data_IF_970441609877
#
_entry.id   IF_970441609877
#
_cell.length_a   1.000
_cell.length_b   1.000
_cell.length_c   1.000
_cell.angle_alpha   90.00
_cell.angle_beta   90.00
_cell.angle_gamma   90.00
#
_symmetry.space_group_name_H-M   'P 1'
#
loop_
_entity.id
_entity.type
_entity.pdbx_description
1 polymer ?
2 polymer ?
3 non-polymer ?
4 water ?
#
loop_
_entity_poly.entity_id
_entity_poly.type
_entity_poly.pdbx_seq_one_letter_code
_entity_poly.pdbx_strand_id
2 'polyribonucleotide' 'GG' ?
#
# COMPACT_ATOMS: atom_id res chain seq x y z
N UNK A 1 -4.10 16.63 -12.32
CA UNK A 1 -5.01 16.24 -11.23
C UNK A 1 -4.90 14.70 -11.07
N UNK A 2 -5.57 13.74 -11.76
CA UNK A 2 -5.48 12.26 -11.59
C UNK A 2 -4.50 11.59 -12.47
N UNK A 3 -3.73 10.72 -11.84
CA UNK A 3 -2.79 9.84 -12.53
C UNK A 3 -3.09 8.38 -12.16
N UNK A 4 -2.96 7.51 -13.16
CA UNK A 4 -3.19 6.08 -13.02
C UNK A 4 -1.85 5.41 -13.21
N UNK A 5 -1.43 4.53 -12.29
CA UNK A 5 -0.12 3.89 -12.48
C UNK A 5 -0.09 2.45 -12.11
N UNK A 6 0.98 1.80 -12.52
CA UNK A 6 1.20 0.41 -12.26
C UNK A 6 2.70 0.22 -12.19
N UNK A 7 3.17 -0.70 -11.35
CA UNK A 7 4.61 -1.02 -11.30
C UNK A 7 4.83 -2.50 -11.47
N UNK A 8 5.98 -2.93 -11.96
CA UNK A 8 6.34 -4.36 -11.83
C UNK A 8 7.59 -4.39 -10.97
N UNK A 9 7.84 -5.49 -10.25
CA UNK A 9 8.86 -5.49 -9.21
C UNK A 9 9.21 -6.89 -8.81
N UNK A 10 10.38 -7.08 -8.20
CA UNK A 10 10.75 -8.36 -7.55
C UNK A 10 10.64 -8.11 -6.06
N UNK A 11 9.69 -8.78 -5.42
CA UNK A 11 9.37 -8.61 -4.02
C UNK A 11 9.64 -9.96 -3.30
N UNK A 12 10.30 -9.96 -2.14
CA UNK A 12 10.75 -11.21 -1.55
C UNK A 12 10.39 -11.33 -0.06
N UNK A 13 9.45 -10.51 0.43
CA UNK A 13 9.18 -10.49 1.85
C UNK A 13 10.02 -9.49 2.62
N UNK A 14 11.03 -8.90 1.99
CA UNK A 14 11.92 -7.99 2.65
C UNK A 14 12.01 -6.67 1.89
N UNK A 15 12.32 -6.72 0.60
CA UNK A 15 12.37 -5.48 -0.17
C UNK A 15 11.45 -5.61 -1.42
N UNK A 16 11.22 -4.49 -2.07
CA UNK A 16 10.51 -4.44 -3.35
C UNK A 16 11.52 -3.80 -4.35
N UNK A 17 12.03 -4.56 -5.31
CA UNK A 17 13.00 -4.06 -6.30
C UNK A 17 12.28 -3.69 -7.57
N UNK A 18 12.23 -2.41 -7.87
CA UNK A 18 11.40 -1.90 -8.94
C UNK A 18 11.95 -2.37 -10.28
N UNK A 19 11.10 -3.02 -11.10
CA UNK A 19 11.47 -3.32 -12.50
C UNK A 19 11.05 -2.15 -13.41
N UNK A 20 9.78 -1.75 -13.34
CA UNK A 20 9.28 -0.75 -14.28
C UNK A 20 8.13 0.01 -13.71
N UNK A 21 7.85 1.20 -14.26
CA UNK A 21 6.66 1.91 -13.82
C UNK A 21 6.00 2.60 -15.06
N UNK A 22 4.65 2.56 -15.11
CA UNK A 22 3.88 3.19 -16.17
C UNK A 22 2.90 4.12 -15.47
N UNK A 23 2.78 5.37 -15.95
CA UNK A 23 1.87 6.33 -15.37
C UNK A 23 1.14 7.00 -16.52
N UNK A 24 -0.16 7.19 -16.35
CA UNK A 24 -0.98 7.79 -17.38
C UNK A 24 -1.85 8.86 -16.69
N UNK A 25 -1.83 10.06 -17.24
CA UNK A 25 -2.57 11.18 -16.67
C UNK A 25 -3.88 11.16 -17.39
N UNK A 26 -4.90 11.71 -16.74
CA UNK A 26 -6.19 11.98 -17.40
C UNK A 26 -6.18 12.90 -18.63
N UNK A 27 -5.14 13.71 -18.75
CA UNK A 27 -5.05 14.63 -19.89
C UNK A 27 -4.40 13.98 -21.13
N UNK A 28 -4.13 12.68 -21.08
CA UNK A 28 -3.47 12.00 -22.18
C UNK A 28 -1.96 11.81 -22.05
N UNK A 29 -1.29 12.54 -21.16
CA UNK A 29 0.19 12.36 -21.07
C UNK A 29 0.51 10.99 -20.52
N UNK A 30 1.64 10.40 -20.97
CA UNK A 30 2.10 9.04 -20.57
C UNK A 30 3.58 9.00 -20.19
N UNK A 31 3.93 8.16 -19.21
CA UNK A 31 5.33 8.02 -18.83
C UNK A 31 5.55 6.55 -18.62
N UNK A 32 6.66 6.06 -19.12
CA UNK A 32 7.02 4.68 -18.86
C UNK A 32 8.55 4.55 -18.73
N UNK A 33 9.07 3.80 -17.75
CA UNK A 33 10.53 3.59 -17.61
C UNK A 33 10.78 2.27 -16.98
N UNK A 34 11.93 1.67 -17.31
CA UNK A 34 12.34 0.42 -16.78
C UNK A 34 13.67 0.70 -16.04
N UNK A 35 13.79 0.19 -14.83
CA UNK A 35 15.01 0.56 -14.04
C UNK A 35 16.23 -0.28 -14.46
N UNK A 36 17.37 0.38 -14.60
CA UNK A 36 18.62 -0.32 -14.92
C UNK A 36 19.19 -1.00 -13.72
N UNK A 37 18.51 -0.88 -12.59
CA UNK A 37 19.12 -1.21 -11.34
C UNK A 37 18.70 -2.51 -10.72
N UNK A 38 17.57 -3.13 -11.16
CA UNK A 38 17.15 -4.40 -10.52
C UNK A 38 18.04 -5.52 -11.10
N UNK A 39 18.20 -6.61 -10.34
CA UNK A 39 18.97 -7.77 -10.76
C UNK A 39 18.03 -8.84 -11.33
N UNK A 40 18.05 -9.02 -12.67
CA UNK A 40 17.09 -9.97 -13.29
C UNK A 40 17.26 -11.41 -12.78
N UNK A 41 18.49 -11.79 -12.44
CA UNK A 41 18.81 -13.09 -11.86
C UNK A 41 17.96 -13.49 -10.67
N UNK A 42 17.60 -12.49 -9.86
CA UNK A 42 16.83 -12.71 -8.63
C UNK A 42 15.37 -13.11 -8.92
N UNK A 43 14.86 -12.69 -10.06
CA UNK A 43 13.46 -12.88 -10.38
C UNK A 43 13.02 -14.34 -10.34
N UNK A 44 11.82 -14.57 -9.82
CA UNK A 44 11.29 -15.92 -9.81
C UNK A 44 10.67 -16.33 -11.15
N UNK A 45 10.24 -17.59 -11.24
CA UNK A 45 9.59 -18.14 -12.44
C UNK A 45 8.52 -17.25 -13.09
N UNK A 46 7.61 -16.72 -12.26
CA UNK A 46 6.52 -15.88 -12.71
C UNK A 46 7.03 -14.57 -13.35
N UNK A 47 8.03 -13.94 -12.73
CA UNK A 47 8.50 -12.65 -13.23
C UNK A 47 9.32 -12.88 -14.49
N UNK A 48 10.18 -13.91 -14.47
CA UNK A 48 10.82 -14.44 -15.67
C UNK A 48 9.85 -14.77 -16.85
N UNK A 49 8.61 -15.18 -16.56
CA UNK A 49 7.72 -15.57 -17.64
C UNK A 49 6.85 -14.41 -18.15
N UNK A 50 6.20 -13.72 -17.24
CA UNK A 50 5.20 -12.76 -17.57
C UNK A 50 5.69 -11.31 -17.54
N UNK A 51 6.86 -11.04 -16.94
CA UNK A 51 7.33 -9.65 -16.89
C UNK A 51 8.56 -9.36 -17.75
N UNK A 52 9.62 -10.14 -17.59
CA UNK A 52 10.87 -9.83 -18.24
C UNK A 52 10.80 -9.81 -19.77
N UNK A 53 10.06 -10.77 -20.38
CA UNK A 53 9.91 -10.79 -21.84
C UNK A 53 9.30 -9.51 -22.41
N UNK A 54 8.41 -8.85 -21.71
CA UNK A 54 7.77 -7.62 -22.22
C UNK A 54 8.65 -6.34 -22.20
N UNK A 55 9.80 -6.41 -21.54
CA UNK A 55 10.60 -5.19 -21.36
C UNK A 55 11.21 -4.84 -22.72
N UNK A 56 11.50 -3.54 -22.96
CA UNK A 56 12.20 -3.04 -24.13
C UNK A 56 13.57 -3.67 -24.32
N UNK A 57 14.06 -3.71 -25.55
CA UNK A 57 15.46 -4.04 -25.80
C UNK A 57 16.45 -3.19 -24.96
N UNK A 58 17.63 -3.77 -24.66
CA UNK A 58 18.73 -3.13 -23.90
C UNK A 58 19.08 -1.74 -24.35
N UNK A 59 18.98 -1.45 -25.64
CA UNK A 59 19.39 -0.11 -26.13
C UNK A 59 18.26 0.91 -26.08
N UNK A 60 17.04 0.48 -25.72
CA UNK A 60 15.95 1.46 -25.54
C UNK A 60 16.31 2.55 -24.53
N UNK A 61 16.02 3.82 -24.86
CA UNK A 61 16.03 4.96 -23.92
C UNK A 61 15.00 4.82 -22.77
N UNK A 62 14.18 3.76 -22.77
CA UNK A 62 13.19 3.61 -21.68
C UNK A 62 13.91 3.09 -20.43
N UNK A 63 15.05 2.45 -20.61
CA UNK A 63 15.90 1.99 -19.51
C UNK A 63 16.61 3.20 -18.87
N UNK A 64 16.40 3.45 -17.58
CA UNK A 64 16.90 4.68 -16.89
C UNK A 64 17.32 4.28 -15.48
N UNK A 65 18.18 5.07 -14.83
CA UNK A 65 18.52 4.84 -13.44
C UNK A 65 17.35 5.25 -12.52
N UNK A 66 17.36 4.81 -11.24
CA UNK A 66 16.31 5.17 -10.27
C UNK A 66 16.28 6.68 -10.03
N UNK A 67 17.47 7.29 -9.98
CA UNK A 67 17.60 8.76 -9.87
C UNK A 67 16.89 9.46 -11.04
N UNK A 68 17.19 9.01 -12.27
CA UNK A 68 16.51 9.59 -13.44
C UNK A 68 14.98 9.46 -13.41
N UNK A 69 14.51 8.26 -13.07
CA UNK A 69 13.09 8.07 -12.96
C UNK A 69 12.46 9.00 -11.95
N UNK A 70 13.11 9.23 -10.79
CA UNK A 70 12.52 10.15 -9.77
C UNK A 70 12.42 11.55 -10.37
N UNK A 71 13.51 12.02 -11.03
CA UNK A 71 13.57 13.35 -11.63
C UNK A 71 12.48 13.46 -12.69
N UNK A 72 12.37 12.43 -13.52
CA UNK A 72 11.31 12.39 -14.56
C UNK A 72 9.89 12.45 -13.92
N UNK A 73 9.65 11.65 -12.88
CA UNK A 73 8.33 11.69 -12.20
C UNK A 73 8.03 13.06 -11.51
N UNK A 74 9.03 13.66 -10.93
CA UNK A 74 8.80 15.00 -10.33
C UNK A 74 8.32 15.98 -11.43
N UNK A 75 8.89 15.87 -12.60
CA UNK A 75 8.49 16.71 -13.70
C UNK A 75 7.09 16.26 -14.29
N UNK A 76 6.88 14.96 -14.50
CA UNK A 76 5.65 14.45 -15.11
C UNK A 76 4.43 14.65 -14.18
N UNK A 77 4.59 14.44 -12.90
CA UNK A 77 3.52 14.71 -11.94
C UNK A 77 3.32 16.22 -11.62
N UNK A 78 4.19 17.07 -12.13
CA UNK A 78 4.01 18.54 -12.01
C UNK A 78 3.94 18.95 -10.56
N UNK A 79 4.93 18.52 -9.85
CA UNK A 79 4.96 18.63 -8.41
C UNK A 79 4.95 20.07 -7.87
N UNK A 80 5.44 21.02 -8.67
CA UNK A 80 5.44 22.47 -8.29
C UNK A 80 4.27 23.24 -8.90
N UNK A 81 3.42 22.57 -9.68
CA UNK A 81 2.20 23.20 -10.25
C UNK A 81 1.08 23.30 -9.26
N UNK A 82 -0.03 23.95 -9.63
CA UNK A 82 -1.11 24.23 -8.70
C UNK A 82 -2.19 23.14 -8.60
N UNK A 83 -2.25 22.19 -9.53
CA UNK A 83 -3.22 21.11 -9.45
C UNK A 83 -2.89 20.22 -8.27
N UNK A 84 -3.93 19.74 -7.61
CA UNK A 84 -3.76 18.71 -6.64
C UNK A 84 -3.48 17.40 -7.34
N UNK A 85 -2.51 16.65 -6.83
CA UNK A 85 -2.08 15.36 -7.45
C UNK A 85 -2.90 14.24 -6.83
N UNK A 86 -3.60 13.47 -7.64
CA UNK A 86 -4.38 12.36 -7.14
C UNK A 86 -3.88 11.07 -7.87
N UNK A 87 -3.38 10.08 -7.12
CA UNK A 87 -2.84 8.88 -7.67
C UNK A 87 -3.84 7.76 -7.47
N UNK A 88 -3.96 6.91 -8.52
CA UNK A 88 -4.87 5.76 -8.55
C UNK A 88 -4.10 4.56 -9.10
N UNK A 89 -4.42 3.39 -8.56
CA UNK A 89 -3.84 2.17 -9.03
C UNK A 89 -4.90 1.10 -8.71
N UNK A 90 -4.73 -0.08 -9.27
CA UNK A 90 -5.65 -1.17 -8.98
C UNK A 90 -4.94 -2.13 -8.07
N UNK A 91 -5.39 -2.26 -6.82
CA UNK A 91 -4.76 -3.27 -5.85
C UNK A 91 -3.31 -2.80 -5.69
N UNK A 92 -3.23 -1.52 -5.28
CA UNK A 92 -2.00 -0.76 -5.32
C UNK A 92 -1.08 -0.57 -4.08
N UNK A 93 -1.23 -1.35 -2.98
CA UNK A 93 -0.37 -1.21 -1.78
C UNK A 93 1.15 -1.32 -2.09
N UNK A 94 1.59 -2.44 -2.68
CA UNK A 94 2.99 -2.57 -3.03
C UNK A 94 3.39 -1.53 -4.13
N UNK A 95 2.49 -1.25 -5.08
CA UNK A 95 2.78 -0.22 -6.09
C UNK A 95 3.09 1.14 -5.47
N UNK A 96 2.30 1.52 -4.49
CA UNK A 96 2.48 2.75 -3.82
C UNK A 96 3.86 2.78 -3.12
N UNK A 97 4.21 1.69 -2.44
CA UNK A 97 5.53 1.69 -1.77
C UNK A 97 6.66 1.74 -2.81
N UNK A 98 6.52 0.97 -3.91
CA UNK A 98 7.52 0.94 -5.01
C UNK A 98 7.65 2.37 -5.58
N UNK A 99 6.54 3.08 -5.71
CA UNK A 99 6.60 4.47 -6.24
C UNK A 99 7.31 5.37 -5.27
N UNK A 100 6.89 5.35 -4.01
CA UNK A 100 7.32 6.35 -3.07
C UNK A 100 8.79 6.04 -2.71
N UNK A 101 9.18 4.75 -2.78
CA UNK A 101 10.59 4.43 -2.46
C UNK A 101 11.62 5.00 -3.48
N UNK A 102 11.14 5.49 -4.61
CA UNK A 102 11.98 6.25 -5.52
C UNK A 102 12.48 7.53 -4.84
N UNK A 103 11.79 8.02 -3.80
CA UNK A 103 12.30 9.17 -3.02
C UNK A 103 13.00 8.69 -1.75
N UNK A 104 13.22 7.40 -1.57
CA UNK A 104 13.79 6.89 -0.28
C UNK A 104 12.73 6.73 0.82
N UNK A 105 12.97 7.25 2.05
CA UNK A 105 11.95 7.07 3.13
C UNK A 105 10.67 7.90 2.90
N UNK A 106 9.82 7.65 3.47
CA UNK A 106 8.47 8.31 3.53
C UNK A 106 8.62 9.80 3.83
N UNK A 107 9.29 10.05 4.71
CA UNK A 107 9.82 11.36 5.08
C UNK A 107 10.19 12.22 3.87
N UNK A 108 10.76 11.63 2.83
CA UNK A 108 11.41 12.41 1.76
C UNK A 108 10.52 12.57 0.52
N UNK A 109 9.28 12.10 0.60
CA UNK A 109 8.36 12.24 -0.52
C UNK A 109 7.97 13.72 -0.66
N UNK A 110 8.00 14.27 -1.89
CA UNK A 110 7.74 15.70 -2.04
C UNK A 110 6.39 16.01 -1.42
N UNK A 111 6.28 17.14 -0.67
CA UNK A 111 5.04 17.40 0.14
C UNK A 111 3.75 17.37 -0.62
N UNK A 112 3.87 17.52 -1.92
CA UNK A 112 2.77 17.68 -2.81
C UNK A 112 2.25 16.36 -3.48
N UNK A 113 3.00 15.28 -3.34
CA UNK A 113 2.56 13.92 -3.75
C UNK A 113 1.78 13.30 -2.54
N UNK A 114 0.60 12.76 -2.83
CA UNK A 114 -0.21 12.31 -1.70
C UNK A 114 0.44 11.07 -1.06
N UNK A 115 0.20 10.91 0.24
CA UNK A 115 0.74 9.82 1.04
C UNK A 115 -0.08 8.54 0.89
N UNK A 116 -1.10 8.54 0.02
CA UNK A 116 -1.83 7.31 -0.26
C UNK A 116 -2.26 7.27 -1.75
N UNK A 117 -2.53 6.08 -2.25
CA UNK A 117 -2.94 5.85 -3.63
C UNK A 117 -4.37 5.35 -3.55
N UNK A 118 -5.26 6.00 -4.29
CA UNK A 118 -6.65 5.53 -4.33
C UNK A 118 -6.72 4.18 -5.02
N UNK A 119 -7.58 3.33 -4.44
CA UNK A 119 -7.72 1.93 -4.82
C UNK A 119 -8.89 1.79 -5.81
N UNK A 120 -8.57 1.43 -7.04
CA UNK A 120 -9.56 1.42 -8.11
C UNK A 120 -10.49 0.19 -7.93
N UNK A 121 -9.93 -0.91 -7.39
CA UNK A 121 -10.73 -2.08 -7.02
C UNK A 121 -11.79 -1.77 -5.97
N UNK A 122 -11.45 -0.91 -5.02
CA UNK A 122 -12.40 -0.43 -4.01
C UNK A 122 -13.53 0.42 -4.64
N UNK A 123 -13.16 1.33 -5.55
CA UNK A 123 -14.15 2.13 -6.31
C UNK A 123 -15.09 1.21 -7.11
N UNK A 124 -14.53 0.24 -7.85
CA UNK A 124 -15.30 -0.66 -8.65
C UNK A 124 -16.36 -1.30 -7.74
N UNK A 125 -15.93 -1.88 -6.63
CA UNK A 125 -16.88 -2.60 -5.79
C UNK A 125 -17.89 -1.62 -5.31
N UNK A 126 -17.44 -0.43 -4.97
CA UNK A 126 -18.39 0.47 -4.41
C UNK A 126 -19.54 0.82 -5.37
N UNK A 127 -19.21 1.18 -6.63
CA UNK A 127 -20.19 1.66 -7.62
C UNK A 127 -20.90 0.44 -8.21
N UNK A 128 -20.94 -0.69 -7.49
CA UNK A 128 -21.81 -1.80 -7.89
C UNK A 128 -21.21 -2.85 -8.81
N UNK A 129 -19.89 -3.04 -8.70
CA UNK A 129 -19.19 -4.04 -9.47
C UNK A 129 -19.61 -4.13 -10.95
N UNK A 130 -19.65 -3.00 -11.69
CA UNK A 130 -20.08 -3.07 -13.12
C UNK A 130 -19.16 -3.94 -13.97
N UNK A 131 -19.73 -4.73 -14.84
CA UNK A 131 -18.96 -5.54 -15.75
C UNK A 131 -17.92 -4.67 -16.52
N UNK A 132 -16.66 -5.10 -16.57
CA UNK A 132 -15.60 -4.30 -17.18
C UNK A 132 -15.16 -5.00 -18.45
N UNK A 133 -14.55 -4.28 -19.40
CA UNK A 133 -13.93 -4.97 -20.52
C UNK A 133 -12.88 -5.96 -19.99
N UNK A 134 -12.45 -6.94 -20.81
CA UNK A 134 -11.39 -7.88 -20.40
C UNK A 134 -10.03 -7.17 -20.27
N UNK A 135 -9.14 -7.68 -19.42
CA UNK A 135 -7.79 -7.11 -19.31
C UNK A 135 -7.09 -7.30 -20.67
N UNK A 136 -6.21 -6.37 -21.07
CA UNK A 136 -5.49 -6.56 -22.35
C UNK A 136 -4.65 -7.84 -22.31
N UNK A 137 -4.32 -8.35 -23.49
CA UNK A 137 -3.39 -9.48 -23.65
C UNK A 137 -2.05 -9.15 -23.03
N UNK A 138 -1.60 -7.91 -23.25
CA UNK A 138 -0.24 -7.42 -22.92
C UNK A 138 -0.10 -6.84 -21.53
N UNK A 139 -0.98 -7.28 -20.66
CA UNK A 139 -0.83 -6.95 -19.26
C UNK A 139 0.52 -7.51 -18.73
N UNK A 140 1.01 -6.82 -17.70
CA UNK A 140 2.32 -7.06 -17.10
C UNK A 140 3.39 -6.24 -17.81
N UNK A 141 2.96 -5.49 -18.84
CA UNK A 141 3.64 -4.28 -19.29
C UNK A 141 3.03 -3.10 -18.51
N UNK A 142 3.81 -2.42 -17.67
CA UNK A 142 3.26 -1.46 -16.71
C UNK A 142 2.51 -0.33 -17.34
N UNK A 143 2.91 0.07 -18.53
CA UNK A 143 2.24 1.15 -19.21
C UNK A 143 0.86 0.73 -19.79
N UNK A 144 0.84 -0.37 -20.52
CA UNK A 144 -0.42 -1.03 -20.93
C UNK A 144 -1.36 -1.20 -19.71
N UNK A 145 -0.83 -1.68 -18.60
CA UNK A 145 -1.62 -1.84 -17.37
C UNK A 145 -2.16 -0.48 -16.94
N UNK A 146 -1.29 0.52 -16.82
CA UNK A 146 -1.76 1.84 -16.35
C UNK A 146 -2.82 2.46 -17.27
N UNK A 147 -2.62 2.35 -18.58
CA UNK A 147 -3.65 2.79 -19.54
C UNK A 147 -4.96 2.14 -19.24
N UNK A 148 -4.92 0.83 -18.98
CA UNK A 148 -6.16 0.09 -18.83
C UNK A 148 -6.89 0.53 -17.57
N UNK A 149 -6.14 0.93 -16.52
CA UNK A 149 -6.77 1.41 -15.30
C UNK A 149 -7.54 2.71 -15.55
N UNK A 150 -6.90 3.67 -16.26
CA UNK A 150 -7.58 4.90 -16.69
C UNK A 150 -8.92 4.60 -17.43
N UNK A 151 -8.88 3.67 -18.37
CA UNK A 151 -10.04 3.15 -19.08
C UNK A 151 -11.14 2.70 -18.12
N UNK A 152 -10.78 1.83 -17.19
CA UNK A 152 -11.74 1.30 -16.24
C UNK A 152 -12.25 2.39 -15.33
N UNK A 153 -11.38 3.29 -14.88
CA UNK A 153 -11.87 4.44 -14.09
C UNK A 153 -12.98 5.27 -14.83
N UNK A 154 -12.75 5.54 -16.11
CA UNK A 154 -13.72 6.31 -16.88
C UNK A 154 -15.07 5.57 -16.98
N UNK A 155 -14.98 4.31 -17.31
CA UNK A 155 -16.18 3.45 -17.33
C UNK A 155 -16.87 3.36 -16.01
N UNK A 156 -16.12 3.19 -14.91
CA UNK A 156 -16.79 3.05 -13.60
C UNK A 156 -17.51 4.37 -13.19
N UNK A 157 -16.88 5.50 -13.44
CA UNK A 157 -17.42 6.77 -12.99
C UNK A 157 -18.33 7.45 -14.04
N UNK A 158 -18.62 6.84 -15.18
CA UNK A 158 -19.23 7.57 -16.31
C UNK A 158 -20.63 8.14 -16.06
N UNK A 159 -21.28 7.74 -14.96
CA UNK A 159 -22.61 8.35 -14.54
C UNK A 159 -22.66 8.91 -13.10
N UNK A 160 -21.49 9.18 -12.52
CA UNK A 160 -21.32 9.62 -11.13
C UNK A 160 -22.00 10.99 -10.82
N UNK B 1 -15.97 -10.81 8.91
CA UNK B 1 -16.02 -9.91 7.80
C UNK B 1 -14.89 -8.82 8.01
N UNK B 2 -15.17 -7.77 8.69
CA UNK B 2 -14.29 -6.56 8.57
C UNK B 2 -13.38 -6.32 9.70
N UNK B 3 -12.14 -5.96 9.36
CA UNK B 3 -11.10 -5.72 10.35
C UNK B 3 -10.44 -4.39 10.03
N UNK B 4 -10.29 -3.56 11.06
CA UNK B 4 -9.65 -2.27 10.92
C UNK B 4 -8.28 -2.34 11.60
N UNK B 5 -7.20 -1.93 10.90
CA UNK B 5 -5.89 -2.14 11.49
C UNK B 5 -4.94 -0.94 11.29
N UNK B 6 -3.85 -0.96 12.03
CA UNK B 6 -2.83 0.05 11.98
C UNK B 6 -1.52 -0.57 12.47
N UNK B 7 -0.40 -0.07 11.93
CA UNK B 7 0.92 -0.51 12.33
C UNK B 7 1.80 0.65 12.67
N UNK B 8 2.80 0.42 13.54
CA UNK B 8 3.90 1.38 13.67
C UNK B 8 5.15 0.64 13.18
N UNK B 9 6.10 1.35 12.60
CA UNK B 9 7.24 0.64 12.02
C UNK B 9 8.40 1.62 11.83
N UNK B 10 9.57 1.08 11.51
CA UNK B 10 10.74 1.83 11.15
C UNK B 10 10.99 1.51 9.68
N UNK B 11 11.03 2.53 8.85
CA UNK B 11 11.08 2.26 7.43
C UNK B 11 12.22 3.15 6.91
N UNK B 12 13.04 2.65 6.01
CA UNK B 12 14.27 3.40 5.58
C UNK B 12 14.42 3.50 4.06
N UNK B 13 13.28 3.40 3.34
CA UNK B 13 13.27 3.39 1.91
C UNK B 13 13.62 2.04 1.33
N UNK B 14 13.93 1.04 2.18
CA UNK B 14 14.26 -0.30 1.68
C UNK B 14 13.42 -1.34 2.34
N UNK B 15 13.43 -1.36 3.67
CA UNK B 15 12.66 -2.37 4.41
C UNK B 15 11.71 -1.66 5.34
N UNK B 16 10.70 -2.39 5.81
CA UNK B 16 9.71 -1.87 6.78
C UNK B 16 9.87 -2.78 7.94
N UNK B 17 10.39 -2.24 9.04
CA UNK B 17 10.65 -3.07 10.22
C UNK B 17 9.50 -2.88 11.19
N UNK B 18 8.72 -3.92 11.41
CA UNK B 18 7.46 -3.75 12.18
C UNK B 18 7.71 -3.59 13.69
N UNK B 19 7.21 -2.50 14.25
CA UNK B 19 7.18 -2.25 15.69
C UNK B 19 5.94 -2.93 16.35
N UNK B 20 4.75 -2.55 15.86
CA UNK B 20 3.54 -3.05 16.47
C UNK B 20 2.39 -3.05 15.49
N UNK B 21 1.33 -3.75 15.89
CA UNK B 21 0.11 -3.81 15.11
C UNK B 21 -1.09 -3.91 16.05
N UNK B 22 -2.12 -3.13 15.71
CA UNK B 22 -3.42 -3.20 16.39
C UNK B 22 -4.48 -3.54 15.33
N UNK B 23 -5.39 -4.46 15.67
CA UNK B 23 -6.42 -4.88 14.72
C UNK B 23 -7.73 -4.95 15.52
N UNK B 24 -8.74 -4.26 15.04
CA UNK B 24 -10.02 -4.34 15.69
C UNK B 24 -11.07 -4.86 14.70
N UNK B 25 -11.82 -5.84 15.16
CA UNK B 25 -12.82 -6.49 14.31
C UNK B 25 -14.12 -5.70 14.46
N UNK B 26 -14.89 -5.58 13.39
CA UNK B 26 -16.22 -4.99 13.51
C UNK B 26 -17.06 -5.65 14.66
N UNK B 27 -16.83 -6.93 14.99
CA UNK B 27 -17.65 -7.60 15.99
C UNK B 27 -17.25 -7.21 17.42
N UNK B 28 -16.20 -6.38 17.58
CA UNK B 28 -15.69 -5.99 18.90
C UNK B 28 -14.39 -6.60 19.40
N UNK B 29 -13.94 -7.71 18.81
CA UNK B 29 -12.64 -8.29 19.18
C UNK B 29 -11.49 -7.31 18.88
N UNK B 30 -10.43 -7.36 19.67
CA UNK B 30 -9.29 -6.46 19.50
C UNK B 30 -8.02 -7.25 19.67
N UNK B 31 -7.00 -7.01 18.83
CA UNK B 31 -5.68 -7.68 18.97
C UNK B 31 -4.65 -6.58 18.95
N UNK B 32 -3.65 -6.65 19.83
CA UNK B 32 -2.49 -5.74 19.81
C UNK B 32 -1.17 -6.50 20.16
N UNK B 33 -0.06 -6.22 19.45
CA UNK B 33 1.17 -6.93 19.75
C UNK B 33 2.29 -6.04 19.35
N UNK B 34 3.44 -6.20 20.04
CA UNK B 34 4.64 -5.42 19.80
C UNK B 34 5.73 -6.43 19.47
N UNK B 35 6.39 -6.25 18.32
CA UNK B 35 7.47 -7.17 17.93
C UNK B 35 8.75 -7.05 18.78
N UNK B 36 9.27 -8.20 19.14
CA UNK B 36 10.47 -8.24 19.92
C UNK B 36 11.66 -8.31 18.98
N UNK B 37 11.45 -8.19 17.66
CA UNK B 37 12.52 -8.35 16.67
C UNK B 37 12.96 -7.06 16.01
N UNK B 38 12.25 -5.96 16.18
CA UNK B 38 12.75 -4.69 15.61
C UNK B 38 13.86 -4.21 16.49
N UNK B 39 14.77 -3.48 15.90
CA UNK B 39 15.93 -2.99 16.66
C UNK B 39 15.59 -1.54 16.97
N UNK B 40 15.37 -1.21 18.24
CA UNK B 40 14.98 0.19 18.60
C UNK B 40 16.10 1.26 18.31
N UNK B 41 17.36 0.80 18.16
CA UNK B 41 18.52 1.67 17.83
C UNK B 41 18.38 2.26 16.45
N UNK B 42 17.72 1.51 15.57
CA UNK B 42 17.48 1.97 14.21
C UNK B 42 16.31 2.98 14.09
N UNK B 43 15.60 3.22 15.19
CA UNK B 43 14.53 4.24 15.20
C UNK B 43 15.05 5.65 14.96
N UNK B 44 14.37 6.39 14.07
CA UNK B 44 14.64 7.80 13.82
C UNK B 44 13.97 8.63 14.90
N UNK B 45 14.39 9.90 15.06
CA UNK B 45 13.90 10.86 16.08
C UNK B 45 12.39 10.82 16.30
N UNK B 46 11.68 10.81 15.19
CA UNK B 46 10.25 10.91 15.29
C UNK B 46 9.64 9.64 15.91
N UNK B 47 10.13 8.46 15.51
CA UNK B 47 9.67 7.22 16.12
C UNK B 47 10.07 7.19 17.61
N UNK B 48 11.33 7.48 17.90
CA UNK B 48 11.81 7.63 19.29
C UNK B 48 10.99 8.51 20.20
N UNK B 49 10.43 9.59 19.66
CA UNK B 49 9.61 10.50 20.44
C UNK B 49 8.18 10.01 20.54
N UNK B 50 7.61 9.62 19.41
CA UNK B 50 6.16 9.43 19.32
C UNK B 50 5.69 8.01 19.42
N UNK B 51 6.58 7.06 19.16
CA UNK B 51 6.15 5.68 19.10
C UNK B 51 6.72 4.92 20.25
N UNK B 52 8.03 4.97 20.47
CA UNK B 52 8.68 4.06 21.44
C UNK B 52 8.17 4.22 22.89
N UNK B 53 8.04 5.48 23.38
CA UNK B 53 7.51 5.73 24.74
C UNK B 53 6.07 5.22 24.99
N UNK B 54 5.28 5.01 23.94
CA UNK B 54 3.93 4.52 24.16
C UNK B 54 3.83 2.97 24.23
N UNK B 55 4.92 2.27 24.04
CA UNK B 55 4.93 0.80 24.04
C UNK B 55 4.69 0.25 25.42
N UNK B 56 4.15 -1.01 25.55
CA UNK B 56 4.00 -1.65 26.87
C UNK B 56 5.35 -1.81 27.54
N UNK B 57 5.34 -1.99 28.88
CA UNK B 57 6.59 -2.40 29.52
C UNK B 57 7.06 -3.80 29.05
N UNK B 58 8.39 -4.04 29.16
CA UNK B 58 9.06 -5.20 28.59
C UNK B 58 8.57 -6.52 29.14
N UNK B 59 8.08 -6.53 30.37
CA UNK B 59 7.59 -7.82 30.89
C UNK B 59 6.17 -8.20 30.39
N UNK B 60 5.48 -7.27 29.73
CA UNK B 60 4.16 -7.55 29.17
C UNK B 60 4.15 -8.64 28.09
N UNK B 61 3.19 -9.56 28.20
CA UNK B 61 2.96 -10.62 27.20
C UNK B 61 2.46 -10.04 25.84
N UNK B 62 2.29 -8.72 25.77
CA UNK B 62 1.95 -8.08 24.52
C UNK B 62 3.12 -8.13 23.56
N UNK B 63 4.32 -8.24 24.11
CA UNK B 63 5.56 -8.36 23.32
C UNK B 63 5.61 -9.78 22.77
N UNK B 64 5.61 -9.95 21.44
CA UNK B 64 5.56 -11.26 20.86
C UNK B 64 6.60 -11.34 19.74
N UNK B 65 7.09 -12.54 19.44
CA UNK B 65 7.97 -12.73 18.24
C UNK B 65 7.14 -12.51 16.95
N UNK B 66 7.81 -12.32 15.82
CA UNK B 66 7.12 -12.24 14.51
C UNK B 66 6.30 -13.48 14.21
N UNK B 67 6.84 -14.65 14.54
CA UNK B 67 6.15 -15.93 14.24
C UNK B 67 4.83 -16.03 15.06
N UNK B 68 4.87 -15.59 16.32
CA UNK B 68 3.70 -15.58 17.17
C UNK B 68 2.69 -14.59 16.65
N UNK B 69 3.15 -13.41 16.26
CA UNK B 69 2.18 -12.40 15.75
C UNK B 69 1.51 -12.98 14.48
N UNK B 70 2.26 -13.65 13.61
CA UNK B 70 1.59 -14.20 12.41
C UNK B 70 0.54 -15.25 12.82
N UNK B 71 0.92 -16.12 13.76
CA UNK B 71 0.02 -17.20 14.18
C UNK B 71 -1.18 -16.58 14.93
N UNK B 72 -0.91 -15.62 15.83
CA UNK B 72 -2.02 -14.89 16.47
C UNK B 72 -3.03 -14.35 15.42
N UNK B 73 -2.51 -13.69 14.40
CA UNK B 73 -3.38 -13.09 13.36
C UNK B 73 -4.14 -14.13 12.51
N UNK B 74 -3.50 -15.27 12.23
CA UNK B 74 -4.21 -16.30 11.45
C UNK B 74 -5.44 -16.75 12.24
N UNK B 75 -5.24 -16.87 13.56
CA UNK B 75 -6.37 -17.16 14.49
C UNK B 75 -7.37 -16.01 14.61
N UNK B 76 -6.86 -14.78 14.78
CA UNK B 76 -7.69 -13.59 14.98
C UNK B 76 -8.49 -13.27 13.70
N UNK B 77 -7.89 -13.43 12.53
CA UNK B 77 -8.63 -13.20 11.32
C UNK B 77 -9.53 -14.34 10.91
N UNK B 78 -9.45 -15.48 11.58
CA UNK B 78 -10.28 -16.67 11.23
C UNK B 78 -10.00 -17.14 9.81
N UNK B 79 -8.72 -17.25 9.53
CA UNK B 79 -8.17 -17.57 8.23
C UNK B 79 -8.74 -18.88 7.68
N UNK B 80 -9.05 -19.81 8.57
CA UNK B 80 -9.74 -21.08 8.17
C UNK B 80 -11.29 -21.07 8.11
N UNK B 81 -11.97 -19.92 8.29
CA UNK B 81 -13.45 -19.87 8.57
C UNK B 81 -14.55 -19.65 7.49
N UNK B 82 -15.82 -19.52 7.88
CA UNK B 82 -16.88 -19.19 6.88
C UNK B 82 -16.57 -17.88 6.08
N UNK B 83 -16.35 -16.82 6.84
CA UNK B 83 -16.54 -15.46 6.42
C UNK B 83 -15.48 -14.96 5.41
N UNK B 84 -15.89 -14.04 4.55
CA UNK B 84 -14.93 -13.29 3.70
C UNK B 84 -14.24 -12.37 4.67
N UNK B 85 -12.94 -12.19 4.55
CA UNK B 85 -12.20 -11.20 5.31
C UNK B 85 -12.09 -9.88 4.50
N UNK B 86 -12.40 -8.71 5.08
CA UNK B 86 -12.15 -7.44 4.42
C UNK B 86 -11.27 -6.71 5.40
N UNK B 87 -10.11 -6.24 4.97
CA UNK B 87 -9.18 -5.45 5.72
C UNK B 87 -9.33 -4.00 5.35
N UNK B 88 -9.35 -3.15 6.39
CA UNK B 88 -9.43 -1.69 6.21
C UNK B 88 -8.33 -0.99 7.01
N UNK B 89 -7.76 0.07 6.43
CA UNK B 89 -6.76 0.90 7.14
C UNK B 89 -6.95 2.31 6.63
N UNK B 90 -6.39 3.30 7.34
CA UNK B 90 -6.44 4.69 6.90
C UNK B 90 -5.04 4.99 6.33
N UNK B 91 -4.96 5.35 5.04
CA UNK B 91 -3.67 5.62 4.32
C UNK B 91 -2.70 4.50 4.66
N UNK B 92 -3.06 3.31 4.14
CA UNK B 92 -2.43 2.07 4.63
C UNK B 92 -1.52 1.28 3.68
N UNK B 93 -1.03 1.86 2.59
CA UNK B 93 -0.09 1.19 1.70
C UNK B 93 1.05 0.50 2.48
N UNK B 94 1.80 1.27 3.26
CA UNK B 94 2.90 0.69 4.02
C UNK B 94 2.36 -0.28 5.08
N UNK B 95 1.21 0.04 5.68
CA UNK B 95 0.60 -0.86 6.69
C UNK B 95 0.26 -2.24 6.11
N UNK B 96 -0.18 -2.21 4.86
CA UNK B 96 -0.56 -3.41 4.14
C UNK B 96 0.65 -4.28 3.87
N UNK B 97 1.74 -3.67 3.39
CA UNK B 97 2.97 -4.44 3.18
C UNK B 97 3.52 -4.96 4.52
N UNK B 98 3.55 -4.14 5.60
CA UNK B 98 4.03 -4.60 6.93
C UNK B 98 3.22 -5.82 7.38
N UNK B 99 1.91 -5.78 7.13
CA UNK B 99 1.05 -6.87 7.57
C UNK B 99 1.41 -8.07 6.75
N UNK B 100 1.47 -7.91 5.41
CA UNK B 100 1.69 -9.05 4.54
C UNK B 100 3.05 -9.65 4.71
N UNK B 101 4.04 -8.83 5.00
CA UNK B 101 5.40 -9.37 5.25
C UNK B 101 5.51 -10.18 6.55
N UNK B 102 4.44 -10.19 7.38
CA UNK B 102 4.41 -11.21 8.45
C UNK B 102 4.37 -12.66 7.90
N UNK B 103 3.88 -12.82 6.67
CA UNK B 103 3.91 -14.13 6.03
C UNK B 103 5.11 -14.35 5.08
N UNK B 104 5.76 -13.28 4.66
CA UNK B 104 6.85 -13.44 3.72
C UNK B 104 6.54 -12.68 2.42
N UNK B 105 6.92 -13.25 1.26
CA UNK B 105 6.59 -12.60 -0.03
C UNK B 105 5.08 -12.66 -0.21
N UNK B 106 4.51 -11.86 -1.09
CA UNK B 106 3.04 -11.87 -1.24
C UNK B 106 2.49 -13.24 -1.67
N UNK B 107 3.28 -14.00 -2.40
CA UNK B 107 3.08 -15.42 -2.69
C UNK B 107 2.64 -16.31 -1.51
N UNK B 108 3.10 -16.02 -0.30
CA UNK B 108 2.88 -16.81 0.91
C UNK B 108 1.69 -16.35 1.77
N UNK B 109 1.02 -15.27 1.39
CA UNK B 109 -0.16 -14.82 2.08
C UNK B 109 -1.26 -15.95 2.11
N UNK B 110 -1.92 -16.21 3.28
CA UNK B 110 -2.91 -17.30 3.21
C UNK B 110 -3.96 -16.93 2.14
N UNK B 111 -4.53 -17.95 1.44
CA UNK B 111 -5.56 -17.76 0.34
C UNK B 111 -6.72 -16.89 0.70
N UNK B 112 -7.15 -16.90 1.95
CA UNK B 112 -8.33 -16.10 2.29
C UNK B 112 -8.02 -14.66 2.73
N UNK B 113 -6.73 -14.27 2.90
CA UNK B 113 -6.40 -12.87 3.27
C UNK B 113 -6.45 -12.03 1.96
N UNK B 114 -7.17 -10.89 1.96
CA UNK B 114 -7.27 -10.13 0.72
C UNK B 114 -5.91 -9.56 0.32
N UNK B 115 -5.71 -9.38 -0.97
CA UNK B 115 -4.47 -8.86 -1.52
C UNK B 115 -4.47 -7.34 -1.61
N UNK B 116 -5.52 -6.70 -1.11
CA UNK B 116 -5.52 -5.25 -1.00
C UNK B 116 -6.22 -4.90 0.30
N UNK B 117 -5.88 -3.74 0.85
CA UNK B 117 -6.55 -3.22 2.03
C UNK B 117 -7.43 -2.08 1.58
N UNK B 118 -8.73 -2.04 1.94
CA UNK B 118 -9.57 -0.91 1.60
C UNK B 118 -9.10 0.34 2.34
N UNK B 119 -9.18 1.49 1.67
CA UNK B 119 -8.56 2.67 2.16
C UNK B 119 -9.65 3.53 2.77
N UNK B 120 -9.60 3.70 4.09
CA UNK B 120 -10.70 4.33 4.77
C UNK B 120 -10.79 5.85 4.43
N UNK B 121 -9.65 6.44 4.10
CA UNK B 121 -9.64 7.83 3.73
C UNK B 121 -10.41 8.03 2.41
N UNK B 122 -10.30 7.05 1.49
CA UNK B 122 -10.95 7.07 0.18
C UNK B 122 -12.44 7.00 0.42
N UNK B 123 -12.86 6.12 1.34
CA UNK B 123 -14.30 6.02 1.63
C UNK B 123 -14.79 7.34 2.17
N UNK B 124 -14.05 7.87 3.16
CA UNK B 124 -14.42 9.12 3.79
C UNK B 124 -14.57 10.27 2.74
N UNK B 125 -13.61 10.43 1.84
CA UNK B 125 -13.71 11.41 0.76
C UNK B 125 -14.89 11.12 -0.17
N UNK B 126 -15.09 9.85 -0.50
CA UNK B 126 -16.21 9.51 -1.35
C UNK B 126 -17.56 9.83 -0.69
N UNK B 127 -17.63 9.91 0.63
CA UNK B 127 -18.89 10.26 1.27
C UNK B 127 -19.00 11.76 1.65
N UNK B 128 -18.13 12.58 1.07
CA UNK B 128 -18.13 14.02 1.20
C UNK B 128 -17.44 14.47 2.48
N UNK B 129 -16.46 13.69 2.97
CA UNK B 129 -15.74 14.10 4.18
C UNK B 129 -16.63 14.49 5.41
N UNK B 130 -17.56 13.60 5.83
CA UNK B 130 -18.35 13.97 7.05
C UNK B 130 -17.41 14.28 8.23
N UNK B 131 -17.86 15.06 9.21
CA UNK B 131 -17.05 15.44 10.40
C UNK B 131 -16.66 14.23 11.28
N UNK B 132 -15.36 14.03 11.54
CA UNK B 132 -14.86 12.93 12.40
C UNK B 132 -14.60 13.36 13.86
N UNK B 133 -14.51 12.39 14.82
CA UNK B 133 -14.12 12.99 16.12
C UNK B 133 -12.66 13.50 16.05
N UNK B 134 -12.29 14.51 16.88
CA UNK B 134 -10.85 14.85 16.90
C UNK B 134 -9.98 13.64 17.29
N UNK B 135 -8.77 13.55 16.74
CA UNK B 135 -7.88 12.42 16.92
C UNK B 135 -7.63 12.15 18.42
N UNK B 136 -7.50 10.86 18.83
CA UNK B 136 -7.23 10.61 20.26
C UNK B 136 -5.86 11.15 20.79
N UNK B 137 -5.78 11.30 22.12
CA UNK B 137 -4.56 11.73 22.83
C UNK B 137 -3.39 10.81 22.50
N UNK B 138 -3.67 9.51 22.54
CA UNK B 138 -2.63 8.51 22.36
C UNK B 138 -2.42 7.99 20.91
N UNK B 139 -2.59 8.85 19.90
CA UNK B 139 -2.27 8.48 18.50
C UNK B 139 -0.80 8.03 18.40
N UNK B 140 -0.53 7.12 17.47
CA UNK B 140 0.78 6.44 17.35
C UNK B 140 0.93 5.30 18.41
N UNK B 141 -0.16 4.99 19.11
CA UNK B 141 -0.35 3.64 19.67
C UNK B 141 -1.22 2.92 18.66
N UNK B 142 -0.77 1.77 18.12
CA UNK B 142 -1.45 1.24 16.94
C UNK B 142 -2.83 0.72 17.29
N UNK B 143 -3.00 0.23 18.54
CA UNK B 143 -4.35 -0.23 18.90
C UNK B 143 -5.29 0.98 19.04
N UNK B 144 -4.84 2.04 19.70
CA UNK B 144 -5.64 3.23 19.75
C UNK B 144 -6.06 3.71 18.31
N UNK B 145 -5.06 3.78 17.44
CA UNK B 145 -5.30 4.11 16.03
C UNK B 145 -6.37 3.22 15.33
N UNK B 146 -6.20 1.89 15.44
CA UNK B 146 -7.12 0.89 14.87
C UNK B 146 -8.58 1.07 15.37
N UNK B 147 -8.73 1.24 16.70
CA UNK B 147 -10.06 1.49 17.27
C UNK B 147 -10.72 2.75 16.69
N UNK B 148 -9.93 3.79 16.51
CA UNK B 148 -10.40 5.06 15.90
C UNK B 148 -10.82 4.88 14.44
N UNK B 149 -10.13 3.99 13.70
CA UNK B 149 -10.53 3.71 12.33
C UNK B 149 -11.93 3.12 12.26
N UNK B 150 -12.23 2.14 13.13
CA UNK B 150 -13.55 1.54 13.24
C UNK B 150 -14.61 2.59 13.64
N UNK B 151 -14.31 3.38 14.66
CA UNK B 151 -15.17 4.52 15.04
C UNK B 151 -15.50 5.40 13.77
N UNK B 152 -14.50 5.85 13.00
CA UNK B 152 -14.73 6.60 11.78
C UNK B 152 -15.59 5.88 10.76
N UNK B 153 -15.25 4.63 10.47
CA UNK B 153 -16.03 3.81 9.54
C UNK B 153 -17.52 3.74 9.95
N UNK B 154 -17.78 3.50 11.23
CA UNK B 154 -19.13 3.51 11.75
C UNK B 154 -19.81 4.87 11.55
N UNK B 155 -19.11 5.95 11.87
CA UNK B 155 -19.65 7.26 11.61
C UNK B 155 -19.93 7.50 10.14
N UNK B 156 -18.97 7.18 9.26
CA UNK B 156 -19.11 7.37 7.80
C UNK B 156 -20.28 6.62 7.19
N UNK B 157 -20.57 5.42 7.70
CA UNK B 157 -21.57 4.54 7.09
C UNK B 157 -22.92 4.58 7.86
N UNK B 158 -23.14 5.60 8.69
CA UNK B 158 -24.42 5.69 9.43
C UNK B 158 -25.42 6.50 8.63
X LIG D 1 -0.30 -3.95 -10.70
X LIG E 1 -1.23 4.76 10.30
X LIG F 1 -0.56 4.25 14.20
X LIG G 1 9.82 -15.08 14.84
#
# INVERSE_FOLDING_TARGET
>A
MRYFYDTEFIEDGHTIELISIGVVAEDGREYYAVSTEFDPERAGSWVRTHVLPKLPPPASQLWRSRQQIRLDLEEFLRIDGTDSIELWAWVGAYDHVALCQLWGPMTALPPTVPRFTRELRQLWEDRGCPRMPPRPRDVHDALVDARDQLRRFRLITSTDDAGRGAAR
>B
MRYFYDTEFIEDGHTIELISIGVVAEDGREYYAVSTEFDPERAGSWVRTHVLPKLPPPASQLWRSRQQIRLDLEEFLRIDGTDSIELWAWVGAYDHVALCQLWGPMTALPPTVPRFTRELRQLWEDRGCPRMPPRPRDVHDALVDARDQLRRFRLITSTDDAGRGAAR
>D hetero
1 MG MG
>E hetero
1 MG MG
>F hetero
1 MG MG
>G hetero
1 MG MG
#
